data_IF_450040014251
#
_entry.id   IF_450040014251
#
_cell.length_a   1.000
_cell.length_b   1.000
_cell.length_c   1.000
_cell.angle_alpha   90.00
_cell.angle_beta   90.00
_cell.angle_gamma   90.00
#
_symmetry.space_group_name_H-M   'P 1'
#
loop_
_entity.id
_entity.type
_entity.pdbx_description
1 polymer ?
#
# COMPACT_ATOMS: atom_id res chain seq x y z
N UNK A 1 0.53 1.14 -9.72
CA UNK A 1 -0.59 1.01 -10.09
C UNK A 1 -1.22 1.80 -10.79
N UNK A 2 -1.75 3.24 -10.41
CA UNK A 2 -2.32 4.43 -11.07
C UNK A 2 -1.48 4.21 -12.69
N UNK A 3 -0.29 4.04 -12.90
CA UNK A 3 0.16 4.31 -14.42
C UNK A 3 -0.32 3.22 -14.91
N UNK A 4 -0.21 1.86 -14.36
CA UNK A 4 -0.68 0.87 -15.55
C UNK A 4 -1.97 0.60 -15.62
N UNK A 5 -3.21 1.18 -14.43
CA UNK A 5 -4.44 1.54 -15.16
C UNK A 5 -4.52 2.56 -16.09
N UNK A 6 -3.68 3.78 -16.04
CA UNK A 6 -3.59 4.72 -17.06
C UNK A 6 -3.59 4.19 -18.57
N UNK A 7 -2.36 3.38 -18.51
CA UNK A 7 -2.02 2.53 -19.63
C UNK A 7 -2.84 2.00 -20.22
N UNK A 8 -3.25 1.07 -19.56
CA UNK A 8 -4.53 -0.24 -19.97
C UNK A 8 -6.16 0.65 -20.77
N UNK A 9 -5.89 1.87 -19.72
CA UNK A 9 -7.15 2.89 -20.23
C UNK A 9 -7.15 3.28 -21.43
N UNK A 10 -5.67 3.92 -21.92
CA UNK A 10 -5.82 4.24 -22.90
C UNK A 10 -6.06 2.79 -24.34
N UNK A 11 -5.25 2.39 -23.93
CA UNK A 11 -5.35 0.88 -25.01
C UNK A 11 -6.81 0.43 -24.99
N UNK A 12 -7.27 0.04 -24.21
CA UNK A 12 -9.05 0.09 -24.09
C UNK A 12 -9.70 1.41 -24.79
N UNK A 13 -9.32 2.40 -24.80
CA UNK A 13 -9.92 3.57 -25.32
C UNK A 13 -10.15 3.71 -27.43
N UNK A 14 -9.31 2.20 -27.55
CA UNK A 14 -8.69 2.53 -29.25
C UNK A 14 -10.48 1.54 -29.89
N UNK A 15 -11.33 1.59 -29.09
CA UNK A 15 -12.24 1.19 -29.48
C UNK A 15 -12.63 1.87 -31.20
N UNK A 16 -13.10 1.16 -32.01
CA UNK A 16 -14.14 2.02 -33.34
C UNK A 16 -15.33 2.86 -33.33
N UNK A 17 -15.46 3.66 -33.36
CA UNK A 17 -16.72 4.46 -32.86
C UNK A 17 -18.09 3.68 -33.35
N UNK A 18 -19.29 4.22 -32.27
CA UNK A 18 -19.97 3.45 -31.50
C UNK A 18 -20.22 1.67 -31.49
N UNK A 19 -18.34 1.24 -30.90
CA UNK A 19 -18.30 0.20 -30.35
C UNK A 19 -18.29 0.02 -28.67
N UNK A 20 -19.28 -0.63 -27.88
CA UNK A 20 -19.21 -0.31 -26.41
C UNK A 20 -18.66 -1.55 -25.82
N UNK A 21 -18.02 -2.02 -24.67
CA UNK A 21 -17.93 -3.78 -24.23
C UNK A 21 -18.94 -2.73 -22.71
N UNK A 22 -19.37 -3.83 -22.67
CA UNK A 22 -19.97 -4.93 -21.55
C UNK A 22 -18.87 -5.29 -20.26
N UNK A 23 -19.21 -4.88 -19.22
CA UNK A 23 -18.73 -5.43 -18.17
C UNK A 23 -18.49 -6.63 -17.78
N UNK A 24 -17.52 -7.34 -17.62
CA UNK A 24 -16.97 -8.91 -17.39
C UNK A 24 -17.22 -9.29 -16.12
N UNK A 25 -17.73 -10.73 -15.82
CA UNK A 25 -17.48 -10.30 -14.72
C UNK A 25 -16.91 -12.40 -14.80
N UNK A 26 -16.11 -13.03 -13.46
CA UNK A 26 -15.79 -14.14 -13.43
C UNK A 26 -17.39 -14.89 -13.38
N UNK A 27 -17.25 -16.45 -14.15
CA UNK A 27 -17.92 -17.31 -13.93
C UNK A 27 -18.30 -17.81 -12.50
N UNK A 28 -17.09 -18.09 -11.69
CA UNK A 28 -16.82 -18.39 -11.00
C UNK A 28 -16.33 -17.47 -9.76
N UNK A 29 -16.56 -16.91 -9.15
CA UNK A 29 -16.14 -15.91 -8.43
C UNK A 29 -15.48 -16.28 -6.96
N UNK A 30 -14.13 -16.27 -6.64
CA UNK A 30 -14.36 -16.81 -5.09
C UNK A 30 -14.39 -15.44 -4.27
N UNK A 31 -15.50 -16.46 -2.93
CA UNK A 31 -15.80 -15.71 -2.07
C UNK A 31 -14.57 -15.72 -1.07
N UNK A 32 -14.02 -14.74 -0.62
CA UNK A 32 -13.39 -14.32 0.78
C UNK A 32 -14.06 -13.52 2.14
N UNK A 33 -14.29 -13.82 2.75
CA UNK A 33 -14.57 -12.97 4.07
C UNK A 33 -13.42 -12.68 5.09
N UNK A 34 -12.94 -11.36 4.90
CA UNK A 34 -12.09 -10.96 5.81
C UNK A 34 -12.65 -9.66 6.46
N UNK A 35 -12.20 -10.07 7.70
CA UNK A 35 -12.47 -8.92 9.04
C UNK A 35 -10.75 -8.56 9.77
N UNK A 36 -10.75 -7.38 9.72
CA UNK A 36 -9.69 -6.11 10.28
C UNK A 36 -10.04 -5.31 11.73
N UNK A 37 -9.61 -4.79 12.82
CA UNK A 37 -10.01 -4.12 13.69
C UNK A 37 -9.15 -2.44 13.35
N UNK A 38 -8.35 -2.61 11.84
CA UNK A 38 -8.24 -1.47 11.62
C UNK A 38 -8.67 -0.74 10.49
N UNK A 39 -8.66 0.38 10.28
CA UNK A 39 -8.75 1.09 8.41
C UNK A 39 -7.48 0.65 8.09
N UNK A 40 -6.35 0.35 8.14
CA UNK A 40 -5.24 0.60 6.89
C UNK A 40 -5.24 -1.48 6.71
N UNK A 41 -6.12 -2.09 7.66
CA UNK A 41 -6.47 -3.53 7.28
C UNK A 41 -6.89 -3.47 5.99
N UNK A 42 -8.54 -2.58 6.29
CA UNK A 42 -9.58 -2.43 5.28
C UNK A 42 -8.90 -1.67 3.66
N UNK A 43 -7.77 -1.10 3.91
CA UNK A 43 -7.10 0.08 2.76
C UNK A 43 -6.38 -1.67 2.06
N UNK A 44 -5.47 -2.62 2.66
CA UNK A 44 -5.18 -3.62 2.56
C UNK A 44 -5.98 -4.59 1.38
N UNK A 45 -7.26 -4.60 1.82
CA UNK A 45 -8.08 -5.54 1.01
C UNK A 45 -8.65 -4.53 0.04
N UNK A 46 -8.79 -3.24 -0.14
CA UNK A 46 -9.32 -2.74 -0.89
C UNK A 46 -7.94 -2.43 -2.24
N UNK A 47 -7.22 -2.14 -1.67
CA UNK A 47 -5.61 -3.44 -2.98
C UNK A 47 -6.05 -4.42 -3.72
N UNK A 48 -6.44 -5.32 -2.70
CA UNK A 48 -6.77 -6.87 -3.23
C UNK A 48 -7.65 -6.37 -4.62
N UNK A 49 -8.86 -5.91 -3.92
CA UNK A 49 -10.33 -5.49 -4.71
C UNK A 49 -9.78 -5.08 -5.90
N UNK A 50 -9.20 -3.45 -5.84
CA UNK A 50 -8.32 -2.63 -7.31
C UNK A 50 -7.72 -3.53 -8.18
N UNK A 51 -6.91 -4.51 -7.65
CA UNK A 51 -6.14 -5.32 -8.38
C UNK A 51 -6.96 -6.32 -8.91
N UNK A 52 -7.93 -6.99 -8.61
CA UNK A 52 -9.09 -7.85 -9.02
C UNK A 52 -9.63 -7.00 -9.73
N UNK A 53 -10.45 -6.23 -9.81
CA UNK A 53 -10.40 -5.46 -10.85
C UNK A 53 -9.65 -5.26 -11.87
N UNK A 54 -8.64 -4.42 -11.74
CA UNK A 54 -7.68 -4.43 -12.73
C UNK A 54 -7.05 -5.62 -13.55
N UNK A 55 -7.20 -7.00 -12.79
CA UNK A 55 -6.67 -7.98 -13.76
C UNK A 55 -8.10 -8.73 -14.52
N UNK A 56 -9.36 -8.34 -14.02
CA UNK A 56 -10.64 -8.69 -14.96
C UNK A 56 -10.42 -7.83 -16.21
N UNK A 57 -9.86 -6.26 -16.10
CA UNK A 57 -9.73 -5.29 -17.33
C UNK A 57 -8.71 -5.59 -18.28
N UNK A 58 -7.71 -6.10 -17.54
CA UNK A 58 -6.64 -6.79 -18.69
C UNK A 58 -6.81 -8.03 -19.31
N UNK A 59 -7.66 -8.59 -18.74
CA UNK A 59 -8.23 -10.04 -19.32
C UNK A 59 -9.44 -9.69 -20.66
N UNK A 60 -10.35 -8.69 -20.29
CA UNK A 60 -11.52 -8.27 -21.03
C UNK A 60 -10.14 -7.75 -22.19
N UNK A 61 -9.48 -6.54 -22.13
CA UNK A 61 -8.55 -6.09 -23.20
C UNK A 61 -7.70 -7.04 -24.32
N UNK A 62 -7.68 -8.18 -23.54
CA UNK A 62 -6.82 -9.74 -24.34
C UNK A 62 -8.14 -10.15 -25.08
N UNK A 63 -8.99 -10.29 -24.35
CA UNK A 63 -10.24 -11.83 -24.76
C UNK A 63 -10.50 -10.71 -26.28
N UNK A 64 -10.79 -9.17 -26.33
CA UNK A 64 -11.65 -8.58 -27.24
C UNK A 64 -10.03 -7.95 -28.31
N UNK A 65 -9.62 -8.35 -28.26
CA UNK A 65 -7.65 -8.41 -29.00
C UNK A 65 -7.36 -6.70 -28.68
N UNK A 66 -7.70 -5.90 -28.15
CA UNK A 66 -7.62 -4.83 -27.85
C UNK A 66 -5.52 -4.59 -27.50
N UNK A 67 -5.63 -5.16 -26.57
CA UNK A 67 -3.78 -5.57 -26.28
C UNK A 67 -3.85 -7.57 -26.54
N UNK A 68 -2.18 -7.37 -26.74
CA UNK A 68 -1.66 -8.24 -27.35
C UNK A 68 -1.61 -9.18 -25.78
N UNK A 69 -1.45 -10.61 -25.85
CA UNK A 69 -0.55 -11.35 -25.11
C UNK A 69 -0.05 -10.79 -24.43
N UNK A 70 1.57 -10.43 -24.76
CA UNK A 70 2.48 -10.42 -23.88
C UNK A 70 2.22 -9.13 -23.50
N UNK A 71 1.39 -8.17 -24.13
CA UNK A 71 0.98 -7.15 -23.09
C UNK A 71 0.16 -7.45 -21.42
N UNK A 72 -0.86 -8.48 -21.66
CA UNK A 72 -1.65 -8.84 -21.04
C UNK A 72 -0.85 -9.64 -19.84
N UNK A 73 0.29 -10.42 -20.19
CA UNK A 73 1.21 -10.83 -19.29
C UNK A 73 1.69 -10.02 -18.40
N UNK A 74 2.58 -8.97 -19.25
CA UNK A 74 3.28 -7.80 -18.68
C UNK A 74 2.46 -7.72 -17.77
N UNK A 75 1.23 -6.72 -17.74
CA UNK A 75 0.25 -5.97 -16.90
C UNK A 75 -0.15 -6.85 -15.52
N UNK A 76 -0.39 -7.80 -15.65
CA UNK A 76 -0.29 -9.08 -14.68
C UNK A 76 0.74 -9.11 -13.94
N UNK A 77 1.46 -9.47 -14.60
CA UNK A 77 3.03 -9.18 -14.06
C UNK A 77 3.51 -8.42 -12.89
N UNK A 78 3.50 -7.07 -13.73
CA UNK A 78 3.81 -5.36 -12.77
C UNK A 78 2.88 -5.35 -11.58
N UNK A 79 1.35 -5.61 -12.24
CA UNK A 79 0.47 -5.22 -10.74
C UNK A 79 0.72 -6.41 -9.80
N UNK A 80 0.80 -7.52 -10.17
CA UNK A 80 0.92 -8.84 -9.18
C UNK A 80 2.39 -8.29 -8.37
N UNK A 81 3.31 -7.56 -9.05
CA UNK A 81 4.56 -7.43 -7.96
C UNK A 81 4.75 -6.05 -7.64
N UNK A 82 3.90 -5.51 -7.47
CA UNK A 82 3.16 -3.90 -6.69
C UNK A 82 2.45 -4.33 -5.52
N UNK A 83 1.31 -5.35 -5.69
CA UNK A 83 1.10 -5.87 -4.80
C UNK A 83 1.70 -6.65 -3.82
N UNK A 84 2.45 -7.57 -4.14
CA UNK A 84 3.76 -8.29 -3.81
C UNK A 84 4.00 -7.36 -2.90
N UNK A 85 4.99 -6.33 -3.17
CA UNK A 85 5.81 -5.25 -2.55
C UNK A 85 5.10 -4.86 -1.00
N UNK A 86 3.92 -4.25 -1.16
CA UNK A 86 3.59 -3.87 0.00
C UNK A 86 2.79 -4.81 0.70
N UNK A 87 2.54 -6.04 0.25
CA UNK A 87 2.13 -7.07 1.42
C UNK A 87 3.28 -7.60 2.27
N UNK A 88 4.47 -7.82 1.13
CA UNK A 88 5.99 -7.77 1.80
C UNK A 88 6.47 -7.02 3.08
N UNK A 89 6.10 -5.70 3.03
CA UNK A 89 6.56 -4.73 3.84
C UNK A 89 5.77 -5.11 4.71
N UNK A 90 4.34 -5.62 4.76
CA UNK A 90 3.07 -6.11 5.95
C UNK A 90 3.56 -7.01 6.69
N UNK A 91 4.43 -8.46 6.02
CA UNK A 91 5.12 -9.81 6.91
C UNK A 91 5.38 -9.95 7.12
N UNK A 92 6.78 -8.59 6.75
CA UNK A 92 8.13 -8.41 7.27
C UNK A 92 8.15 -7.39 8.48
N UNK A 93 7.21 -6.76 9.43
CA UNK A 93 7.06 -6.26 10.00
C UNK A 93 7.75 -7.16 11.27
N UNK A 94 7.60 -6.23 12.18
CA UNK A 94 8.33 -6.71 13.73
C UNK A 94 7.79 -5.65 14.35
N UNK A 95 7.50 -5.78 15.75
CA UNK A 95 6.81 -5.17 16.07
C UNK A 95 8.05 -4.84 17.39
N UNK A 96 8.48 -3.84 17.70
CA UNK A 96 9.62 -2.98 18.61
C UNK A 96 8.71 -2.63 19.60
N UNK A 97 9.31 -3.11 20.88
CA UNK A 97 8.47 -2.44 22.31
C UNK A 97 9.36 -0.77 22.75
N UNK A 98 9.63 0.04 21.54
CA UNK A 98 9.99 1.32 22.46
C UNK A 98 9.20 2.48 21.71
N UNK A 99 9.08 3.05 22.60
CA UNK A 99 8.26 4.25 23.01
C UNK A 99 9.39 6.04 22.32
N UNK A 100 8.11 6.95 22.16
CA UNK A 100 8.86 8.33 22.35
C UNK A 100 9.60 8.64 23.22
N UNK A 101 9.40 8.37 24.44
CA UNK A 101 10.15 8.76 25.73
C UNK A 101 11.34 8.07 25.51
N UNK A 102 11.55 6.56 25.13
CA UNK A 102 12.75 6.22 25.32
C UNK A 102 13.89 6.90 24.32
N UNK A 103 13.05 7.47 23.28
CA UNK A 103 13.68 7.99 22.32
C UNK A 103 14.35 9.15 22.61
N UNK A 104 13.70 10.29 23.68
CA UNK A 104 14.36 11.02 24.23
C UNK A 104 14.87 10.88 25.37
N UNK A 105 15.05 10.09 26.61
CA UNK A 105 15.69 9.42 27.09
C UNK A 105 17.36 9.18 26.70
N UNK A 106 17.13 8.47 24.80
CA UNK A 106 17.83 7.92 24.57
C UNK A 106 18.75 6.42 25.60
N UNK A 107 17.98 5.74 26.09
CA UNK A 107 17.38 4.78 26.98
C UNK A 107 18.05 3.15 26.42
N UNK A 108 18.46 2.26 27.40
CA UNK A 108 19.23 1.06 26.55
C UNK A 108 17.96 0.40 25.68
N UNK A 109 16.44 0.86 25.92
CA UNK A 109 15.42 0.21 24.66
C UNK A 109 15.15 0.63 23.45
N UNK A 110 15.96 2.15 23.43
CA UNK A 110 16.29 2.82 22.28
C UNK A 110 16.85 2.56 21.80
N UNK A 111 18.34 2.59 22.22
CA UNK A 111 19.34 2.38 21.47
C UNK A 111 19.53 0.68 21.15
N UNK A 112 18.63 -0.45 21.70
CA UNK A 112 18.70 -2.14 21.15
C UNK A 112 17.90 -1.90 20.26
N UNK A 113 17.19 -0.83 20.17
CA UNK A 113 15.83 -0.74 18.67
C UNK A 113 16.29 -0.24 17.43
N UNK A 114 16.63 1.14 17.63
CA UNK A 114 17.60 1.58 16.66
C UNK A 114 18.77 0.37 15.45
N UNK A 115 19.49 -0.45 17.09
CA UNK A 115 20.53 -1.14 16.47
C UNK A 115 19.84 -2.36 15.71
N UNK A 116 18.41 -2.98 16.09
CA UNK A 116 17.32 -4.19 15.27
C UNK A 116 17.31 -3.36 14.23
N UNK A 117 16.33 -1.66 13.98
CA UNK A 117 15.62 -1.75 13.16
C UNK A 117 16.40 -0.40 12.42
N UNK A 118 17.42 0.16 13.27
CA UNK A 118 17.83 1.76 12.34
C UNK A 118 17.37 2.45 13.13
N UNK A 119 17.84 3.79 12.77
CA UNK A 119 17.09 4.73 13.53
C UNK A 119 15.96 5.36 12.67
N UNK A 120 14.87 5.91 13.63
CA UNK A 120 13.35 6.47 12.72
C UNK A 120 13.63 7.75 12.26
N UNK A 121 13.41 7.76 10.75
CA UNK A 121 13.10 9.28 10.36
C UNK A 121 12.75 10.21 11.42
N UNK A 122 13.08 11.34 11.71
CA UNK A 122 12.90 12.39 12.25
C UNK A 122 11.39 12.91 12.42
N UNK A 123 10.63 13.15 10.82
CA UNK A 123 9.47 13.42 10.90
C UNK A 123 8.66 12.40 11.21
N UNK A 124 8.83 10.96 11.52
CA UNK A 124 8.28 10.17 11.95
C UNK A 124 8.05 10.08 13.53
N UNK A 125 8.75 10.58 13.94
CA UNK A 125 9.10 10.69 15.37
C UNK A 125 8.30 11.87 15.91
N UNK A 126 8.70 13.05 15.15
CA UNK A 126 7.54 14.09 15.43
C UNK A 126 5.84 14.33 15.12
N UNK A 127 5.63 12.51 14.27
CA UNK A 127 4.39 12.53 14.10
C UNK A 127 3.81 13.44 12.94
N UNK A 128 4.71 14.06 12.25
CA UNK A 128 4.81 15.19 10.73
C UNK A 128 4.33 14.05 9.60
N UNK A 129 5.32 12.99 9.64
CA UNK A 129 5.03 11.52 8.41
C UNK A 129 4.48 10.54 9.34
N UNK A 130 2.77 10.85 9.09
CA UNK A 130 1.72 9.45 9.61
C UNK A 130 0.95 9.50 8.49
N UNK A 131 0.56 7.67 8.49
CA UNK A 131 -0.98 7.74 7.20
C UNK A 131 -1.92 8.80 8.13
N UNK A 132 -2.70 9.57 7.55
CA UNK A 132 -4.18 9.54 7.85
C UNK A 132 -4.97 8.70 8.66
N UNK A 133 -4.79 6.90 8.09
CA UNK A 133 -5.26 6.17 9.24
C UNK A 133 -4.43 5.57 10.43
N UNK A 134 -3.58 5.91 11.02
CA UNK A 134 -2.30 5.87 11.65
C UNK A 134 -3.57 6.43 13.06
N UNK A 135 -3.51 5.35 14.48
CA UNK A 135 -4.22 6.11 15.91
C UNK A 135 -3.25 7.49 16.02
N UNK A 136 -4.13 8.45 16.89
CA UNK A 136 -3.49 9.80 17.51
C UNK A 136 -2.43 9.42 18.32
N UNK A 137 -1.41 10.54 18.18
CA UNK A 137 -0.26 10.65 18.51
C UNK A 137 -0.33 11.42 19.98
N UNK A 138 0.45 10.56 21.01
CA UNK A 138 0.55 11.21 22.35
C UNK A 138 1.18 12.72 22.10
N UNK A 139 0.94 13.70 22.50
CA UNK A 139 1.23 15.59 22.19
C UNK A 139 2.04 15.17 22.90
N UNK A 140 2.18 15.36 24.45
CA UNK A 140 3.48 15.44 25.54
C UNK A 140 4.42 14.64 24.69
N UNK A 141 4.21 13.81 24.56
CA UNK A 141 5.64 12.72 23.86
C UNK A 141 6.61 13.53 22.62
N UNK A 142 5.76 14.03 21.69
CA UNK A 142 5.76 14.98 20.29
C UNK A 142 6.58 16.14 21.07
N UNK A 143 6.01 17.29 22.12
CA UNK A 143 6.60 18.54 22.18
C UNK A 143 7.52 18.02 23.08
N UNK A 144 8.19 17.04 24.15
CA UNK A 144 9.52 16.75 24.61
C UNK A 144 10.50 16.33 23.57
N UNK A 145 9.88 16.01 22.78
CA UNK A 145 10.84 15.63 21.30
C UNK A 145 11.21 16.70 20.64
N UNK A 146 10.43 17.69 20.34
CA UNK A 146 10.67 18.80 19.74
C UNK A 146 11.30 19.69 20.43
N UNK A 147 11.13 20.03 22.11
CA UNK A 147 12.24 20.92 22.53
C UNK A 147 13.84 20.09 22.45
N UNK A 148 13.68 19.14 22.75
CA UNK A 148 15.26 18.31 22.67
C UNK A 148 15.88 18.33 21.37
N UNK A 149 15.24 18.51 20.18
CA UNK A 149 15.70 18.67 18.69
C UNK A 149 15.79 20.24 18.53
N UNK A 150 15.43 21.20 19.25
CA UNK A 150 15.69 22.51 18.92
C UNK A 150 17.18 22.98 20.43
N UNK A 151 17.36 21.65 21.07
CA UNK A 151 18.09 22.11 21.96
C UNK A 151 19.91 21.61 21.74
N UNK A 152 19.84 20.69 20.32
CA UNK A 152 21.20 20.24 19.77
C UNK A 152 21.17 20.37 18.53
#
# INVERSE_FOLDING_TARGET
MATLIQQLDAEMSMLPQGVSLTDVASVEPLDVHVFTKTPLGYRCVFLLVGFDQFAKKVLQGAHYSLITRSRRDRYLSEGGRLLRQIYGLVLSYRRIDATRFDALENNEIWQKACAEAGEPDRAVLLGEKRSAFSPPVNEDSVDLLRLRFQAG
#
